data_IF_175758536194
#
_entry.id   IF_175758536194
#
_cell.length_a   1.000
_cell.length_b   1.000
_cell.length_c   1.000
_cell.angle_alpha   90.00
_cell.angle_beta   90.00
_cell.angle_gamma   90.00
#
_symmetry.space_group_name_H-M   'P 1'
#
loop_
_entity.id
_entity.type
_entity.pdbx_description
1 polymer ?
#
# COMPACT_ATOMS: atom_id res chain seq x y z
N UNK A 1 -0.35 -18.15 -23.62
CA UNK A 1 -0.17 -16.35 -24.58
C UNK A 1 -0.47 -15.60 -23.31
N UNK A 2 0.54 -15.54 -22.45
CA UNK A 2 0.64 -14.15 -21.90
C UNK A 2 0.14 -13.43 -21.13
N UNK A 3 -0.70 -13.77 -19.88
CA UNK A 3 -1.08 -12.96 -19.06
C UNK A 3 -0.46 -11.80 -18.29
N UNK A 4 0.27 -11.20 -19.19
CA UNK A 4 0.77 -9.73 -18.20
C UNK A 4 0.20 -9.57 -17.30
N UNK A 5 -0.02 -9.53 -16.49
CA UNK A 5 -0.52 -9.05 -15.30
C UNK A 5 0.39 -7.97 -15.05
N UNK A 6 0.06 -6.24 -15.33
CA UNK A 6 0.00 -5.53 -15.42
C UNK A 6 0.88 -5.10 -14.26
N UNK A 7 1.58 -4.60 -14.07
CA UNK A 7 2.42 -3.90 -12.50
C UNK A 7 1.72 -3.17 -11.33
N UNK A 8 1.15 -4.11 -10.65
CA UNK A 8 0.01 -4.09 -10.31
C UNK A 8 -0.07 -3.39 -9.46
N UNK A 9 -0.62 -1.96 -8.93
CA UNK A 9 -0.66 -0.67 -8.19
C UNK A 9 -1.62 -1.25 -6.91
N UNK A 10 -1.82 -2.64 -6.77
CA UNK A 10 -3.36 -3.11 -5.92
C UNK A 10 -2.85 -2.62 -4.56
N UNK A 11 -4.42 -2.05 -3.75
CA UNK A 11 -4.64 -2.08 -2.91
C UNK A 11 -6.23 -2.53 -2.63
N UNK A 12 -6.39 -3.46 -1.61
CA UNK A 12 -7.86 -3.99 -1.50
C UNK A 12 -8.03 -3.95 0.32
N UNK A 13 -9.51 -3.66 0.64
CA UNK A 13 -9.94 -3.47 1.64
C UNK A 13 -10.54 -4.35 2.20
N UNK A 14 -10.59 -5.34 3.36
CA UNK A 14 -11.08 -6.48 3.69
C UNK A 14 -12.06 -6.23 4.59
N UNK A 15 -13.30 -7.21 4.12
CA UNK A 15 -14.62 -7.25 5.35
C UNK A 15 -14.34 -8.50 6.36
N UNK A 16 -14.37 -8.42 7.28
CA UNK A 16 -14.87 -10.08 8.09
C UNK A 16 -16.17 -10.18 7.68
N UNK A 17 -16.72 -11.68 7.26
CA UNK A 17 -18.20 -11.95 7.34
C UNK A 17 -18.89 -11.68 8.16
N UNK A 18 -19.57 -11.09 8.86
CA UNK A 18 -21.13 -11.53 9.61
C UNK A 18 -22.27 -10.45 9.50
N UNK A 19 -22.65 -10.23 8.00
CA UNK A 19 -23.55 -9.95 7.84
C UNK A 19 -24.21 -10.59 6.69
N UNK A 20 -24.85 -11.37 6.58
CA UNK A 20 -25.73 -12.02 5.72
C UNK A 20 -26.60 -11.10 4.02
N UNK A 21 -25.42 -10.73 3.34
CA UNK A 21 -25.45 -11.12 1.81
C UNK A 21 -24.34 -10.25 1.30
N UNK A 22 -24.02 -11.46 0.59
CA UNK A 22 -22.82 -10.97 -0.77
C UNK A 22 -21.42 -10.68 -0.05
N UNK A 23 -20.36 -11.59 0.09
CA UNK A 23 -19.32 -11.11 -0.78
C UNK A 23 -19.25 -10.05 -1.85
N UNK A 24 -20.00 -8.88 -2.06
CA UNK A 24 -19.73 -7.77 -3.35
C UNK A 24 -18.32 -6.98 -3.40
N UNK A 25 -17.95 -7.30 -4.58
CA UNK A 25 -17.17 -6.74 -4.98
C UNK A 25 -15.62 -6.52 -4.25
N UNK A 26 -14.50 -6.97 -4.63
CA UNK A 26 -13.21 -6.68 -4.78
C UNK A 26 -13.60 -5.26 -5.31
N UNK A 27 -13.66 -3.97 -4.84
CA UNK A 27 -12.90 -3.11 -6.03
C UNK A 27 -11.22 -3.01 -6.12
N UNK A 28 -11.07 -2.96 -7.06
CA UNK A 28 -9.41 -2.48 -7.48
C UNK A 28 -9.82 -0.92 -7.36
N UNK A 29 -9.29 -0.78 -6.60
CA UNK A 29 -9.12 0.84 -5.77
C UNK A 29 -7.99 1.36 -6.98
N UNK A 30 -8.36 1.59 -7.92
CA UNK A 30 -7.67 2.05 -9.30
C UNK A 30 -7.60 3.84 -9.06
N UNK A 31 -6.11 3.69 -8.19
CA UNK A 31 -6.27 6.23 -8.25
C UNK A 31 -5.18 6.02 -9.46
N UNK A 32 -6.36 6.89 -10.21
CA UNK A 32 -5.64 7.70 -11.25
C UNK A 32 -5.73 8.68 -10.31
N UNK A 33 -4.93 9.26 -9.92
CA UNK A 33 -4.12 10.69 -9.39
C UNK A 33 -3.34 10.96 -10.34
N UNK A 34 -3.53 11.83 -11.34
CA UNK A 34 -3.08 13.15 -11.84
C UNK A 34 -3.98 14.35 -11.44
N UNK A 35 -3.47 15.54 -10.24
CA UNK A 35 -4.06 16.52 -10.31
C UNK A 35 -4.52 17.32 -11.80
N UNK A 36 -4.78 17.36 -12.25
CA UNK A 36 -5.07 18.46 -13.65
C UNK A 36 -4.06 19.13 -13.35
N UNK A 37 -3.02 19.24 -14.25
CA UNK A 37 -2.24 20.51 -14.85
C UNK A 37 -3.39 21.45 -15.43
N UNK A 38 -3.66 22.86 -14.45
CA UNK A 38 -5.22 23.73 -14.85
C UNK A 38 -4.93 23.59 -16.32
N UNK A 39 -6.28 23.96 -16.56
CA UNK A 39 -6.63 24.28 -18.58
C UNK A 39 -5.80 25.17 -18.56
N UNK A 40 -4.80 24.98 -19.93
CA UNK A 40 -4.57 25.24 -20.86
C UNK A 40 -3.50 24.70 -21.43
N UNK A 41 -4.43 24.60 -22.94
CA UNK A 41 -3.49 24.15 -24.31
C UNK A 41 -4.09 22.26 -24.19
N UNK A 42 -4.87 21.92 -25.02
CA UNK A 42 -5.28 20.63 -25.26
C UNK A 42 -4.14 20.27 -26.57
N UNK A 43 -3.55 19.48 -26.33
CA UNK A 43 -2.76 18.92 -27.86
C UNK A 43 -2.89 17.48 -27.31
N UNK A 44 -3.18 16.45 -28.23
CA UNK A 44 -2.48 15.17 -28.26
C UNK A 44 -2.36 14.37 -27.26
N UNK A 45 -2.13 13.86 -26.35
CA UNK A 45 -1.16 13.94 -25.21
C UNK A 45 -2.16 13.16 -23.69
N UNK A 46 -3.09 12.99 -24.73
CA UNK A 46 -4.37 11.68 -23.42
C UNK A 46 -4.71 10.34 -24.18
N UNK A 47 -3.50 9.90 -25.13
CA UNK A 47 -3.60 8.61 -25.39
C UNK A 47 -2.28 7.81 -25.41
N UNK A 48 -1.91 8.29 -24.37
CA UNK A 48 -0.63 7.81 -23.54
C UNK A 48 -1.77 7.09 -22.24
N UNK A 49 -0.83 5.38 -21.89
CA UNK A 49 -1.62 5.01 -20.80
C UNK A 49 -1.18 5.85 -19.28
N UNK A 50 -1.74 6.69 -18.60
CA UNK A 50 -1.58 7.18 -17.77
C UNK A 50 -0.84 6.64 -16.73
N UNK A 51 0.34 6.50 -16.32
CA UNK A 51 1.27 5.70 -15.35
C UNK A 51 0.12 6.28 -13.89
N UNK A 52 -0.54 4.99 -13.54
CA UNK A 52 -0.98 4.72 -12.14
C UNK A 52 -0.11 4.39 -11.42
N UNK A 53 0.29 5.12 -9.88
CA UNK A 53 1.23 4.93 -8.59
C UNK A 53 0.23 5.44 -7.69
N UNK A 54 0.62 4.81 -6.47
CA UNK A 54 0.54 5.57 -5.18
C UNK A 54 1.33 7.07 -5.13
N UNK A 55 2.86 6.60 -5.29
CA UNK A 55 3.50 7.56 -5.54
C UNK A 55 4.53 7.56 -6.42
N UNK A 56 5.00 8.66 -7.41
CA UNK A 56 6.06 8.89 -8.39
C UNK A 56 7.28 9.26 -7.73
N UNK A 57 8.54 8.30 -8.47
CA UNK A 57 9.68 8.58 -7.50
C UNK A 57 10.39 10.15 -8.50
N UNK A 58 9.62 10.07 -9.93
CA UNK A 58 10.09 11.15 -10.61
C UNK A 58 9.12 11.52 -11.52
N UNK A 59 8.52 12.59 -12.57
CA UNK A 59 8.13 13.26 -13.11
C UNK A 59 7.06 11.83 -14.22
N UNK A 60 5.93 11.43 -13.68
CA UNK A 60 5.56 9.97 -14.53
C UNK A 60 5.69 8.69 -14.12
N UNK A 61 7.49 8.80 -13.47
CA UNK A 61 7.59 7.44 -13.65
C UNK A 61 7.83 6.81 -12.09
N UNK A 62 7.77 5.69 -11.43
CA UNK A 62 7.99 4.86 -10.49
C UNK A 62 9.22 3.84 -10.57
N UNK A 63 10.08 4.07 -9.64
CA UNK A 63 11.26 2.89 -9.52
C UNK A 63 11.49 2.24 -8.09
N UNK A 64 11.33 1.17 -7.75
CA UNK A 64 11.46 0.50 -6.10
C UNK A 64 12.49 1.11 -5.68
N UNK A 65 13.86 0.87 -6.15
CA UNK A 65 15.04 0.73 -6.60
C UNK A 65 15.67 2.41 -5.85
N UNK A 66 14.94 3.45 -6.73
CA UNK A 66 15.41 4.59 -6.61
C UNK A 66 15.41 5.79 -5.69
N UNK A 67 16.39 5.98 -4.50
CA UNK A 67 16.38 7.29 -3.97
C UNK A 67 15.58 8.56 -4.96
N UNK A 68 14.15 9.27 -4.14
CA UNK A 68 14.09 10.60 -4.40
C UNK A 68 13.78 11.42 -3.00
N UNK A 69 13.83 12.46 -3.98
CA UNK A 69 12.85 13.57 -3.07
C UNK A 69 11.40 13.92 -3.43
N UNK A 70 11.35 13.46 -4.53
CA UNK A 70 9.73 13.23 -5.28
C UNK A 70 8.73 12.50 -4.53
N UNK A 71 8.28 12.64 -4.11
CA UNK A 71 6.76 11.69 -4.14
C UNK A 71 4.83 12.02 -4.21
N UNK A 72 5.54 12.71 -5.65
CA UNK A 72 4.14 13.23 -6.37
C UNK A 72 2.77 12.16 -6.23
N UNK A 73 1.41 12.59 -5.85
CA UNK A 73 0.79 11.44 -5.89
C UNK A 73 0.86 10.83 -4.17
N UNK A 74 1.63 10.87 -3.66
CA UNK A 74 1.32 10.63 -2.20
C UNK A 74 0.45 10.89 -1.08
N UNK A 75 0.21 12.19 -1.10
CA UNK A 75 -0.80 12.71 -0.66
C UNK A 75 -2.32 12.98 -0.60
N UNK A 76 -1.94 12.54 -2.17
CA UNK A 76 -3.23 12.08 -3.02
C UNK A 76 -3.78 10.82 -2.33
N UNK A 77 -3.30 9.82 -3.07
CA UNK A 77 -3.46 8.28 -2.30
C UNK A 77 -3.52 8.32 -0.97
N UNK A 78 -3.18 9.09 0.08
CA UNK A 78 -3.68 9.07 1.47
C UNK A 78 -5.16 9.97 1.85
N UNK A 79 -5.18 10.87 0.96
CA UNK A 79 -6.53 11.32 1.37
C UNK A 79 -7.81 10.70 0.68
N UNK A 80 -7.28 9.77 -0.15
CA UNK A 80 -8.41 9.22 -1.02
C UNK A 80 -8.76 7.79 -0.84
N UNK A 81 -7.44 6.91 0.36
CA UNK A 81 -7.59 6.12 0.92
C UNK A 81 -8.29 6.18 2.14
N UNK A 82 -8.16 7.42 2.67
CA UNK A 82 -8.95 8.03 4.18
C UNK A 82 -10.23 8.16 3.59
N UNK A 83 -10.84 8.83 2.81
CA UNK A 83 -12.08 9.09 2.37
C UNK A 83 -12.76 7.54 2.21
N UNK A 84 -12.23 6.83 1.34
CA UNK A 84 -13.02 5.53 0.79
C UNK A 84 -13.43 4.64 2.53
N UNK A 85 -12.66 4.65 2.99
CA UNK A 85 -12.35 3.88 3.90
C UNK A 85 -13.58 4.54 5.63
N UNK A 86 -13.85 5.92 5.60
CA UNK A 86 -15.04 6.84 5.45
C UNK A 86 -16.31 6.10 5.09
N UNK A 87 -16.25 5.98 3.84
CA UNK A 87 -17.49 6.27 2.81
C UNK A 87 -17.87 4.88 3.15
N UNK A 88 -16.92 3.57 2.53
CA UNK A 88 -17.51 2.51 2.72
C UNK A 88 -17.15 0.88 3.66
N UNK A 89 -16.79 2.17 4.96
CA UNK A 89 -16.51 1.01 6.10
C UNK A 89 -17.83 0.47 6.64
N UNK A 90 -17.16 0.00 7.88
CA UNK A 90 -15.92 -0.67 8.62
C UNK A 90 -14.88 -1.76 7.32
N UNK A 91 -13.71 -1.87 7.85
CA UNK A 91 -12.63 -2.62 6.77
C UNK A 91 -12.13 -3.27 8.24
N UNK A 92 -12.01 -5.14 8.49
CA UNK A 92 -10.86 -5.33 9.38
C UNK A 92 -9.94 -5.66 8.94
N UNK A 93 -9.42 -5.36 7.40
CA UNK A 93 -8.25 -5.77 7.11
C UNK A 93 -7.48 -5.00 5.48
N UNK A 94 -6.52 -4.79 5.16
CA UNK A 94 -6.04 -4.21 3.90
C UNK A 94 -4.81 -5.48 3.46
N UNK A 95 -5.28 -5.42 1.96
CA UNK A 95 -3.74 -6.32 1.26
C UNK A 95 -3.58 -5.15 0.28
N UNK A 96 -2.07 -4.83 0.35
CA UNK A 96 -1.23 -4.36 -0.74
C UNK A 96 -0.47 -5.35 -1.28
N UNK A 97 -0.22 -4.92 -2.60
CA UNK A 97 0.95 -5.12 -3.46
C UNK A 97 1.98 -4.51 -4.63
N UNK A 98 2.68 -4.96 -4.29
CA UNK A 98 4.30 -4.30 -4.92
C UNK A 98 4.71 -2.79 -4.21
N UNK A 99 4.00 -1.68 -5.12
CA UNK A 99 4.49 -0.72 -4.74
C UNK A 99 3.13 -0.34 -3.43
N UNK A 100 1.68 -0.92 -3.64
CA UNK A 100 0.67 -0.81 -2.95
C UNK A 100 1.08 -1.55 -1.49
N UNK A 101 1.98 -2.46 -1.33
CA UNK A 101 2.72 -3.46 -0.59
C UNK A 101 3.14 -1.90 0.73
N UNK A 102 4.14 -1.83 -0.32
CA UNK A 102 5.09 -0.32 0.50
C UNK A 102 4.17 0.68 1.17
N UNK A 103 3.24 1.66 -0.10
CA UNK A 103 2.19 2.23 0.90
C UNK A 103 1.69 1.98 1.92
N UNK A 104 0.87 0.92 2.11
CA UNK A 104 -0.07 0.29 2.81
C UNK A 104 1.08 -0.09 4.24
N UNK A 105 2.49 -0.13 4.00
CA UNK A 105 3.33 -0.04 5.01
C UNK A 105 3.88 1.44 5.85
N UNK A 106 3.88 2.73 4.91
CA UNK A 106 3.76 3.68 5.42
C UNK A 106 2.06 4.19 6.10
N UNK A 107 1.07 3.55 5.58
CA UNK A 107 -0.51 3.99 5.60
C UNK A 107 -0.15 3.46 7.31
N UNK A 108 0.06 1.96 7.23
CA UNK A 108 -0.73 1.73 8.82
C UNK A 108 0.69 2.07 9.95
N UNK A 109 1.92 2.43 9.16
CA UNK A 109 2.50 3.60 10.07
C UNK A 109 2.07 4.63 10.87
N UNK A 110 1.64 5.41 9.38
CA UNK A 110 0.75 6.66 10.06
C UNK A 110 -0.04 6.58 10.79
N UNK A 111 -1.32 5.38 10.50
CA UNK A 111 -2.47 5.16 11.68
C UNK A 111 -2.18 5.05 12.72
N UNK A 112 -1.46 4.50 12.96
CA UNK A 112 -0.81 3.88 14.31
C UNK A 112 -0.40 5.04 14.95
N UNK A 113 0.36 5.41 14.47
CA UNK A 113 1.00 6.67 15.27
C UNK A 113 0.38 7.74 15.41
N UNK A 114 -0.55 7.99 14.51
CA UNK A 114 -1.27 9.30 14.31
C UNK A 114 -1.26 10.26 13.65
N UNK A 115 -0.03 10.22 12.86
CA UNK A 115 1.33 11.19 12.01
C UNK A 115 0.28 11.79 11.09
N UNK A 116 0.53 13.11 11.54
CA UNK A 116 0.23 14.39 10.42
C UNK A 116 0.88 14.32 9.00
N UNK A 117 0.43 14.22 7.51
CA UNK A 117 1.15 14.25 6.55
C UNK A 117 1.05 15.88 6.60
N UNK A 118 1.54 16.43 6.67
CA UNK A 118 2.01 18.01 6.54
C UNK A 118 3.23 17.97 6.03
N UNK A 119 3.67 18.35 4.71
CA UNK A 119 4.89 18.40 4.27
C UNK A 119 5.23 20.13 4.06
N UNK A 120 6.35 20.47 5.20
CA UNK A 120 7.20 22.20 4.89
C UNK A 120 7.59 21.84 3.55
N UNK A 121 7.66 22.99 3.28
CA UNK A 121 8.49 23.59 1.73
C UNK A 121 10.32 23.23 1.89
N UNK A 122 11.03 22.94 3.16
CA UNK A 122 12.21 22.74 3.84
C UNK A 122 13.06 21.29 4.53
N UNK A 123 12.34 20.96 5.09
CA UNK A 123 12.47 19.51 5.34
C UNK A 123 11.34 18.70 6.16
N UNK A 124 10.78 17.33 5.91
CA UNK A 124 10.18 16.91 6.89
C UNK A 124 9.95 16.91 7.73
N UNK A 125 8.87 17.99 8.98
CA UNK A 125 9.02 17.67 10.23
C UNK A 125 7.23 17.61 10.25
N UNK A 126 6.95 16.73 10.92
CA UNK A 126 5.85 16.28 11.47
C UNK A 126 5.28 17.79 12.05
N UNK A 127 3.86 18.42 11.44
CA UNK A 127 3.42 19.90 12.24
C UNK A 127 2.43 18.65 12.31
N UNK A 128 1.92 19.21 13.63
CA UNK A 128 0.66 18.70 14.28
C UNK A 128 -1.08 19.32 14.02
N UNK A 129 -0.77 19.60 12.53
CA UNK A 129 -2.50 20.43 12.04
C UNK A 129 -2.73 19.30 10.71
N UNK A 130 -3.74 18.85 10.46
CA UNK A 130 -4.27 18.66 8.98
C UNK A 130 -4.74 17.31 9.04
N UNK A 131 -4.37 16.14 10.08
CA UNK A 131 -4.48 14.73 9.73
C UNK A 131 -4.99 14.11 11.09
N UNK A 132 -5.83 14.82 11.96
CA UNK A 132 -6.02 13.87 13.42
C UNK A 132 -7.17 12.73 13.62
N UNK A 133 -7.54 13.09 12.10
CA UNK A 133 -9.13 12.52 11.86
C UNK A 133 -9.05 11.27 10.97
N UNK A 134 -7.75 10.51 11.48
CA UNK A 134 -7.79 9.26 10.95
C UNK A 134 -8.56 8.34 11.98
N UNK A 135 -9.83 8.84 12.24
CA UNK A 135 -10.62 8.22 13.32
C UNK A 135 -11.41 6.68 11.35
N UNK A 136 -10.34 6.25 10.88
CA UNK A 136 -10.64 5.11 10.14
C UNK A 136 -10.78 3.75 11.20
N UNK A 137 -11.65 3.60 11.42
CA UNK A 137 -11.91 1.99 12.38
C UNK A 137 -10.62 0.76 12.41
N UNK A 138 -10.83 0.52 13.48
CA UNK A 138 -8.86 -0.05 13.30
C UNK A 138 -8.62 -1.29 12.72
N UNK A 139 -7.85 -1.10 11.80
CA UNK A 139 -7.45 -2.12 10.95
C UNK A 139 -6.63 -3.15 12.06
N UNK A 140 -7.21 -3.98 11.70
CA UNK A 140 -6.54 -5.12 12.80
C UNK A 140 -5.65 -5.99 12.15
N UNK A 141 -5.50 -6.10 10.31
CA UNK A 141 -4.53 -6.87 10.01
C UNK A 141 -3.95 -6.20 8.65
N UNK A 142 -3.17 -6.47 7.89
CA UNK A 142 -2.25 -6.16 6.73
C UNK A 142 -2.13 -7.55 5.93
N UNK A 143 -1.64 -7.56 4.72
CA UNK A 143 -1.34 -8.43 3.88
C UNK A 143 -0.69 -7.72 2.77
N UNK A 144 0.73 -8.02 2.97
CA UNK A 144 1.77 -7.38 2.11
C UNK A 144 1.99 -8.09 1.55
N UNK A 145 2.25 -7.98 -0.35
CA UNK A 145 3.09 -9.15 -0.96
C UNK A 145 3.56 -8.32 -1.98
N UNK A 146 5.30 -8.36 -1.78
CA UNK A 146 6.05 -8.13 -2.59
C UNK A 146 6.58 -6.56 -1.74
N UNK A 147 6.46 -6.15 -0.27
CA UNK A 147 6.64 -4.89 -0.07
C UNK A 147 8.07 -4.22 -0.01
N UNK A 148 8.36 -3.31 -0.13
CA UNK A 148 9.90 -3.02 0.32
C UNK A 148 9.77 -1.88 0.97
N UNK A 149 10.88 -0.86 1.52
CA UNK A 149 11.28 0.23 1.96
C UNK A 149 11.31 1.49 1.03
N UNK A 150 10.18 2.30 0.98
CA UNK A 150 10.04 3.42 0.01
C UNK A 150 11.41 4.42 -0.09
N UNK A 151 12.59 4.24 -1.08
CA UNK A 151 13.17 5.13 -1.16
C UNK A 151 13.25 6.35 -1.22
N UNK A 152 12.09 7.59 -1.00
CA UNK A 152 11.92 8.29 -0.98
C UNK A 152 12.21 9.09 0.38
N UNK A 153 13.33 10.37 0.57
CA UNK A 153 13.97 10.83 1.78
C UNK A 153 12.59 11.25 2.39
N UNK A 154 11.35 12.10 1.87
CA UNK A 154 10.25 12.08 2.41
C UNK A 154 9.61 11.29 3.15
N UNK A 155 9.60 10.04 2.82
CA UNK A 155 8.99 8.81 3.52
C UNK A 155 10.02 8.34 4.30
N UNK A 156 11.27 8.40 4.40
CA UNK A 156 12.19 7.90 5.63
C UNK A 156 12.17 8.01 7.08
N UNK A 157 11.60 9.87 7.23
CA UNK A 157 10.83 9.96 8.38
C UNK A 157 10.20 8.75 9.06
N UNK A 158 9.24 8.60 8.65
CA UNK A 158 7.84 7.70 9.20
C UNK A 158 8.69 6.24 9.48
N UNK A 159 9.49 5.75 8.99
CA UNK A 159 10.39 4.59 9.45
C UNK A 159 11.06 4.43 10.97
N UNK A 160 11.25 5.69 11.27
CA UNK A 160 11.63 6.27 12.81
C UNK A 160 10.53 4.76 13.56
N UNK A 161 9.10 5.02 13.20
CA UNK A 161 8.25 4.21 14.28
C UNK A 161 7.94 2.99 13.05
N UNK A 162 7.74 2.13 14.21
CA UNK A 162 7.54 0.78 14.14
C UNK A 162 6.12 0.58 14.13
N UNK A 163 5.36 -0.61 13.51
CA UNK A 163 3.84 -0.79 13.65
C UNK A 163 3.78 -1.93 13.93
N UNK A 164 2.97 -2.06 15.39
CA UNK A 164 2.25 -3.57 15.82
C UNK A 164 1.33 -4.24 14.91
N UNK A 165 0.64 -3.39 14.11
CA UNK A 165 -0.53 -4.51 13.28
C UNK A 165 0.04 -5.23 13.07
N UNK A 166 -0.82 -6.84 13.01
CA UNK A 166 -0.74 -8.05 12.71
C UNK A 166 -0.70 -8.16 11.33
N UNK A 167 0.38 -8.49 10.68
CA UNK A 167 0.81 -8.60 9.00
C UNK A 167 1.19 -9.90 8.49
N UNK A 168 0.44 -10.18 7.43
CA UNK A 168 1.05 -11.11 6.74
C UNK A 168 2.36 -10.64 5.90
N UNK A 169 3.46 -11.21 5.13
CA UNK A 169 4.32 -10.38 4.32
C UNK A 169 4.77 -11.66 3.17
N UNK A 170 4.58 -12.10 2.19
CA UNK A 170 4.33 -12.15 1.10
C UNK A 170 5.44 -11.91 0.02
N UNK A 171 6.43 -12.90 -0.26
CA UNK A 171 7.79 -12.26 -1.54
C UNK A 171 7.59 -13.66 -2.03
N UNK A 172 8.59 -13.39 -3.39
CA UNK A 172 8.85 -14.42 -3.86
C UNK A 172 10.13 -14.67 -4.01
N UNK A 173 11.08 -16.10 -3.78
CA UNK A 173 12.48 -15.89 -4.15
C UNK A 173 13.41 -15.58 -5.26
N UNK A 174 12.07 -15.83 -6.79
CA UNK A 174 13.05 -15.31 -7.99
C UNK A 174 12.20 -13.92 -8.69
N UNK A 175 12.03 -13.20 -7.59
CA UNK A 175 11.32 -11.70 -7.80
C UNK A 175 12.53 -10.88 -8.64
N UNK A 176 12.08 -10.48 -9.72
CA UNK A 176 13.26 -9.46 -10.69
C UNK A 176 12.85 -8.31 -10.48
N UNK A 177 11.50 -8.18 -10.19
CA UNK A 177 11.20 -6.69 -9.54
C UNK A 177 11.51 -5.76 -8.39
N UNK A 178 10.61 -6.79 -7.30
CA UNK A 178 11.34 -6.53 -6.09
C UNK A 178 12.03 -7.96 -5.63
N UNK A 179 13.38 -7.32 -5.82
CA UNK A 179 14.44 -8.48 -4.92
C UNK A 179 14.26 -8.94 -3.67
N UNK A 180 14.04 -10.02 -3.64
CA UNK A 180 13.84 -10.58 -2.08
C UNK A 180 14.52 -10.05 -0.70
N UNK A 181 15.61 -9.86 -0.82
CA UNK A 181 16.38 -8.81 0.06
C UNK A 181 15.38 -6.89 0.52
N UNK A 182 14.65 -6.93 -0.73
CA UNK A 182 14.44 -5.50 0.04
C UNK A 182 12.66 -5.57 0.33
N UNK A 183 12.03 -6.74 0.30
CA UNK A 183 10.94 -7.32 1.27
C UNK A 183 11.81 -7.66 2.19
N UNK A 184 12.98 -8.38 2.81
CA UNK A 184 13.51 -9.11 4.12
C UNK A 184 13.62 -7.68 5.09
N UNK A 185 14.39 -6.80 4.02
CA UNK A 185 14.38 -5.18 4.62
C UNK A 185 12.82 -4.64 5.40
N UNK A 186 12.06 -4.74 4.38
CA UNK A 186 11.04 -4.36 4.99
C UNK A 186 10.23 -5.18 6.43
N UNK A 187 10.90 -6.07 7.01
CA UNK A 187 10.51 -6.64 8.21
C UNK A 187 11.22 -6.25 9.37
N UNK A 188 11.77 -5.04 9.40
CA UNK A 188 12.52 -4.23 10.05
C UNK A 188 11.69 -3.39 10.90
N UNK A 189 10.90 -2.75 10.20
CA UNK A 189 9.20 -2.10 10.55
C UNK A 189 8.37 -2.41 11.45
N UNK A 190 8.46 -3.58 11.15
CA UNK A 190 7.26 -4.36 12.75
C UNK A 190 8.04 -4.40 13.91
N UNK A 191 7.28 -3.91 14.92
CA UNK A 191 7.70 -4.40 16.57
C UNK A 191 7.93 -5.72 17.05
N UNK A 192 6.99 -6.24 16.35
CA UNK A 192 7.41 -7.94 16.52
C UNK A 192 7.85 -9.06 15.01
N UNK A 193 8.31 -9.66 15.11
CA UNK A 193 8.15 -10.86 13.99
C UNK A 193 7.10 -10.46 13.48
N UNK A 194 6.58 -10.30 11.67
CA UNK A 194 5.60 -10.70 11.21
C UNK A 194 5.26 -11.67 10.64
N UNK A 195 4.08 -12.64 10.51
CA UNK A 195 4.17 -13.63 9.54
C UNK A 195 4.29 -13.52 8.23
N UNK A 196 5.48 -14.86 7.97
CA UNK A 196 6.38 -14.58 6.64
C UNK A 196 5.39 -15.85 5.40
N UNK A 197 5.40 -15.54 4.71
CA UNK A 197 5.54 -16.48 3.04
C UNK A 197 6.18 -16.85 2.30
N UNK A 198 6.87 -17.14 1.99
CA UNK A 198 8.44 -16.95 0.66
C UNK A 198 7.57 -18.57 -0.63
N UNK A 199 7.76 -17.74 -1.13
CA UNK A 199 7.13 -18.48 -2.40
C UNK A 199 8.57 -18.72 -3.52
N UNK A 200 8.64 -19.80 -4.01
CA UNK A 200 9.06 -19.88 -5.37
C UNK A 200 9.30 -19.31 -6.74
N UNK A 201 8.38 -18.50 -7.30
CA UNK A 201 8.29 -17.28 -8.40
C UNK A 201 8.63 -16.35 -7.98
N UNK A 202 8.45 -15.83 -9.18
CA UNK A 202 8.50 -14.08 -9.33
C UNK A 202 7.57 -13.12 -8.76
N UNK A 203 7.25 -12.03 -9.45
CA UNK A 203 6.80 -10.52 -9.13
C UNK A 203 5.06 -10.83 -9.60
N UNK A 204 4.76 -11.39 -8.03
CA UNK A 204 3.08 -11.95 -8.73
C UNK A 204 2.37 -12.35 -7.03
N UNK A 205 0.90 -12.06 -6.82
CA UNK A 205 0.19 -12.54 -5.44
C UNK A 205 -0.12 -14.10 -5.72
N UNK A 206 0.27 -14.98 -5.02
CA UNK A 206 0.71 -16.78 -4.91
C UNK A 206 -0.70 -16.92 -5.10
N UNK A 207 -1.30 -18.13 -6.35
CA UNK A 207 -2.79 -18.26 -5.90
C UNK A 207 -2.92 -19.69 -5.42
N UNK A 208 -1.69 -20.41 -4.74
CA UNK A 208 -1.97 -22.14 -4.96
C UNK A 208 -2.35 -22.12 -3.44
N UNK A 209 -2.33 -23.67 -3.37
CA UNK A 209 -3.23 -24.40 -2.05
C UNK A 209 -2.48 -23.63 -0.67
N UNK A 210 -1.42 -23.68 -0.65
CA UNK A 210 -0.40 -23.54 0.55
C UNK A 210 -0.92 -21.76 0.94
N UNK A 211 -0.71 -21.04 -0.56
CA UNK A 211 -0.79 -19.46 -0.31
C UNK A 211 -2.19 -19.01 0.16
N UNK A 212 -3.21 -19.85 -0.41
CA UNK A 212 -4.61 -19.79 -0.10
C UNK A 212 -4.74 -20.31 1.19
N UNK A 213 -4.53 -21.10 2.38
CA UNK A 213 -4.27 -21.56 3.44
C UNK A 213 -3.50 -20.19 4.10
N UNK A 214 -2.63 -19.64 3.61
CA UNK A 214 -1.51 -18.29 4.65
C UNK A 214 -2.87 -17.58 4.83
N UNK A 215 -3.26 -17.11 3.90
CA UNK A 215 -4.34 -15.94 3.68
C UNK A 215 -5.20 -16.35 4.26
N UNK A 216 -5.89 -17.29 4.21
CA UNK A 216 -7.07 -17.75 5.22
C UNK A 216 -6.81 -17.90 6.70
N UNK A 217 -5.56 -18.14 6.91
CA UNK A 217 -5.13 -18.66 8.37
C UNK A 217 -4.97 -16.84 8.80
N UNK A 218 -4.59 -16.02 8.36
CA UNK A 218 -4.48 -14.79 8.96
C UNK A 218 -6.22 -13.88 9.26
N UNK A 219 -6.75 -14.68 7.97
CA UNK A 219 -8.23 -13.93 7.92
C UNK A 219 -9.00 -14.38 9.08
N UNK A 220 -9.18 -15.38 9.13
CA UNK A 220 -9.63 -16.63 9.99
C UNK A 220 -9.41 -16.12 11.50
N UNK A 221 -8.30 -15.34 11.56
CA UNK A 221 -8.05 -15.14 13.49
C UNK A 221 -8.77 -13.75 13.72
N UNK A 222 -9.49 -12.77 12.65
CA UNK A 222 -9.91 -11.42 12.79
C UNK A 222 -11.58 -11.62 12.47
N UNK A 223 -12.17 -12.87 11.91
CA UNK A 223 -13.27 -13.19 11.86
C UNK A 223 -13.93 -13.64 13.17
N UNK A 224 -13.70 -14.29 14.09
CA UNK A 224 -14.04 -15.06 14.97
C UNK A 224 -13.97 -13.93 16.27
N UNK A 225 -14.68 -13.35 17.05
CA UNK A 225 -14.92 -12.62 17.72
C UNK A 225 -15.99 -11.42 17.78
#
# INVERSE_FOLDING_TARGET
>A
MDGLISTSINLRLLKSANKPRHLRKSVPVVFNATPAITETQQTELDLLPKACAWWFSKPMEFLAQESSTYDAGFRESLLAVKKYIKEEGPFDGMLGFSQGAAFLLLLQIMMEHKLSGTVRENNCLLSPQNFTDYDVGPIKFTILVAPFISRCLLHQAIYVYKTSIPSLVVYGETDSVIPREMSEEALDVFLSEPKVFVHDGGHYIPTHADAKKIYTDIVSKFIEK
#
